data_IF_760827446848
#
_entry.id   IF_760827446848
#
_cell.length_a   1.000
_cell.length_b   1.000
_cell.length_c   1.000
_cell.angle_alpha   90.00
_cell.angle_beta   90.00
_cell.angle_gamma   90.00
#
_symmetry.space_group_name_H-M   'P 1'
#
loop_
_entity.id
_entity.type
_entity.pdbx_description
1 polymer ?
#
# COMPACT_ATOMS: atom_id res chain seq x y z
N UNK A 1 2.81 10.99 1.71
CA UNK A 1 2.85 12.31 0.29
C UNK A 1 1.47 12.46 0.12
N UNK A 2 0.64 13.89 -0.01
CA UNK A 2 -0.90 13.80 -0.40
C UNK A 2 -0.37 14.64 -1.72
N UNK A 3 -0.93 14.05 -2.68
CA UNK A 3 -1.04 14.32 -3.95
C UNK A 3 -2.47 14.70 -4.70
N UNK A 4 -2.14 15.76 -5.74
CA UNK A 4 -3.94 16.37 -6.46
C UNK A 4 -4.09 15.04 -7.19
N UNK A 5 -5.45 14.67 -6.72
CA UNK A 5 -6.09 13.93 -7.62
C UNK A 5 -6.59 14.60 -9.00
N UNK A 6 -5.75 13.73 -9.97
CA UNK A 6 -5.96 14.04 -11.50
C UNK A 6 -5.92 12.91 -12.20
N UNK A 7 -6.06 11.40 -11.34
CA UNK A 7 -6.29 10.38 -11.79
C UNK A 7 -5.09 9.73 -12.13
N UNK A 8 -3.88 9.95 -12.21
CA UNK A 8 -2.74 9.39 -12.48
C UNK A 8 -2.01 9.57 -10.74
N UNK A 9 -2.41 10.36 -10.01
CA UNK A 9 -1.74 10.97 -8.58
C UNK A 9 -2.02 9.81 -7.72
N UNK A 10 -2.59 8.32 -8.15
CA UNK A 10 -2.35 7.63 -7.13
C UNK A 10 -1.06 5.94 -7.74
N UNK A 11 -0.76 6.70 -8.61
CA UNK A 11 0.10 5.41 -9.67
C UNK A 11 1.57 6.31 -9.55
N UNK A 12 1.66 8.20 -10.01
CA UNK A 12 2.41 8.74 -9.73
C UNK A 12 3.52 8.54 -7.98
N UNK A 13 2.49 8.50 -7.20
CA UNK A 13 2.88 8.75 -5.28
C UNK A 13 2.86 7.20 -5.32
N UNK A 14 2.64 6.16 -6.05
CA UNK A 14 3.32 4.91 -5.60
C UNK A 14 4.14 4.50 -6.32
N UNK A 15 4.78 4.93 -7.47
CA UNK A 15 6.31 4.94 -7.52
C UNK A 15 7.08 5.76 -6.54
N UNK A 16 6.75 7.21 -6.55
CA UNK A 16 7.38 7.89 -5.32
C UNK A 16 7.79 6.98 -3.86
N UNK A 17 6.73 6.42 -3.93
CA UNK A 17 6.89 5.84 -2.49
C UNK A 17 7.55 4.64 -2.45
N UNK A 18 7.55 3.77 -3.86
CA UNK A 18 8.18 2.42 -4.12
C UNK A 18 9.55 2.66 -4.02
N UNK A 19 10.28 4.09 -4.73
CA UNK A 19 11.22 4.21 -4.67
C UNK A 19 12.37 4.74 -3.58
N UNK A 20 11.43 5.18 -2.62
CA UNK A 20 11.87 5.79 -1.21
C UNK A 20 12.37 4.79 -0.40
N UNK A 21 11.01 3.35 -0.65
CA UNK A 21 11.70 2.28 0.37
C UNK A 21 12.66 1.05 -0.04
N UNK A 22 12.35 1.47 -1.56
CA UNK A 22 14.00 0.49 -2.46
C UNK A 22 15.43 1.41 -1.63
N UNK A 23 15.29 2.56 -1.74
CA UNK A 23 16.50 3.40 -1.06
C UNK A 23 16.67 2.85 0.19
N UNK A 24 16.11 2.91 0.88
CA UNK A 24 15.99 3.06 2.31
C UNK A 24 16.31 1.70 2.89
N UNK A 25 16.33 0.99 2.14
CA UNK A 25 16.78 -0.76 2.50
C UNK A 25 17.67 -1.25 2.00
N UNK A 26 18.79 -0.50 1.22
CA UNK A 26 20.13 0.12 1.02
C UNK A 26 20.64 -1.67 1.17
N UNK A 27 19.96 -2.43 0.17
CA UNK A 27 20.73 -3.71 -0.34
C UNK A 27 19.99 -4.70 -1.56
N UNK A 28 20.62 -4.10 -2.46
CA UNK A 28 20.10 -4.32 -3.89
C UNK A 28 19.92 -5.51 -4.28
N UNK A 29 20.17 -6.54 -2.85
CA UNK A 29 19.82 -7.92 -3.27
C UNK A 29 18.31 -8.86 -2.80
N UNK A 30 17.74 -7.67 -1.86
CA UNK A 30 16.65 -7.82 -0.81
C UNK A 30 15.20 -7.29 -2.09
N UNK A 31 14.75 -8.69 -1.85
CA UNK A 31 13.58 -8.48 -2.92
C UNK A 31 12.55 -7.86 -2.16
N UNK A 32 12.09 -7.00 -2.44
CA UNK A 32 10.53 -6.96 -2.21
C UNK A 32 9.08 -6.70 -3.16
N UNK A 33 8.22 -7.07 -2.33
CA UNK A 33 7.12 -7.50 -3.28
C UNK A 33 5.76 -5.97 -2.97
N UNK A 34 5.01 -5.93 -4.15
CA UNK A 34 4.05 -4.62 -3.37
C UNK A 34 2.98 -5.45 -3.93
N UNK A 35 1.79 -5.27 -2.35
CA UNK A 35 0.96 -5.73 -3.08
C UNK A 35 -0.14 -4.37 -3.54
N UNK A 36 -1.29 -4.55 -4.20
CA UNK A 36 -1.99 -3.36 -4.50
C UNK A 36 -3.75 -3.88 -5.47
N UNK A 37 -4.24 -3.05 -5.37
CA UNK A 37 -6.10 -3.43 -5.89
C UNK A 37 -6.15 -3.42 -7.21
N UNK A 38 -6.61 -4.05 -7.81
CA UNK A 38 -7.30 -4.08 -9.05
C UNK A 38 -6.77 -2.55 -9.85
N UNK A 39 -7.15 -1.84 -9.63
CA UNK A 39 -6.44 -0.10 -10.46
C UNK A 39 -5.43 -0.20 -10.84
N UNK A 40 -4.18 -0.82 -10.06
CA UNK A 40 -2.82 -0.69 -10.29
C UNK A 40 -2.69 -1.92 -11.50
N UNK A 41 -3.37 -2.63 -11.94
CA UNK A 41 -3.25 -3.72 -12.87
C UNK A 41 -3.40 -2.80 -13.99
N UNK A 42 -2.38 -2.08 -14.55
CA UNK A 42 -1.86 -1.04 -15.80
C UNK A 42 -0.36 -1.85 -16.26
N UNK A 43 -0.06 -2.11 -17.62
CA UNK A 43 1.06 -2.52 -18.35
C UNK A 43 2.19 -1.84 -17.61
N UNK A 44 2.04 -0.24 -17.65
CA UNK A 44 2.91 0.63 -17.96
C UNK A 44 2.97 0.74 -16.14
N UNK A 45 2.59 0.01 -15.24
CA UNK A 45 2.58 0.34 -13.84
C UNK A 45 3.39 -0.81 -12.84
N UNK A 46 2.92 -1.95 -13.72
CA UNK A 46 3.49 -3.13 -13.83
C UNK A 46 5.05 -3.35 -14.20
N UNK A 47 5.37 -2.59 -15.49
CA UNK A 47 6.39 -2.67 -15.78
C UNK A 47 7.61 -1.64 -15.11
N UNK A 48 7.22 -0.44 -14.48
CA UNK A 48 7.44 0.38 -13.71
C UNK A 48 8.01 -0.59 -12.42
N UNK A 49 7.39 -1.40 -11.72
CA UNK A 49 7.22 -2.07 -10.63
C UNK A 49 8.79 -3.07 -10.72
N UNK A 50 8.59 -3.72 -12.07
CA UNK A 50 9.98 -4.87 -12.60
C UNK A 50 11.43 -4.05 -12.49
N UNK A 51 10.98 -2.73 -13.40
CA UNK A 51 12.48 -2.05 -13.27
C UNK A 51 13.00 -1.29 -11.90
N UNK A 52 12.17 -1.20 -11.17
CA UNK A 52 12.32 -0.71 -9.92
C UNK A 52 12.78 -2.28 -9.04
N UNK A 53 12.77 -3.17 -9.48
CA UNK A 53 13.38 -4.72 -8.75
C UNK A 53 12.05 -5.40 -7.71
N UNK A 54 10.96 -4.85 -8.12
CA UNK A 54 9.57 -4.68 -7.09
C UNK A 54 8.83 -5.68 -7.58
N UNK A 55 8.45 -6.89 -7.13
CA UNK A 55 7.47 -8.11 -7.45
C UNK A 55 6.35 -7.36 -7.30
N UNK A 56 5.57 -7.38 -8.65
CA UNK A 56 4.30 -6.69 -8.17
C UNK A 56 2.90 -7.75 -8.30
N UNK A 57 2.83 -7.93 -6.75
CA UNK A 57 1.48 -8.89 -6.52
C UNK A 57 0.29 -7.79 -6.50
N UNK A 58 -0.02 -7.19 -7.94
CA UNK A 58 -1.47 -6.44 -8.27
C UNK A 58 -2.26 -7.73 -8.00
N UNK A 59 -3.50 -6.86 -7.87
CA UNK A 59 -4.83 -7.62 -7.95
C UNK A 59 -5.27 -7.78 -9.67
N UNK A 60 -4.93 -8.95 -10.24
CA UNK A 60 -5.38 -9.04 -11.54
C UNK A 60 -6.90 -8.47 -12.14
N UNK A 61 -6.92 -7.92 -12.81
CA UNK A 61 -8.87 -7.73 -13.49
C UNK A 61 -8.50 -8.08 -14.72
N UNK A 62 -9.36 -9.05 -15.12
CA UNK A 62 -9.93 -10.20 -15.62
C UNK A 62 -10.34 -9.94 -16.57
N UNK A 63 -11.69 -9.69 -16.13
CA UNK A 63 -12.92 -9.46 -16.93
C UNK A 63 -13.05 -8.41 -18.23
N UNK A 64 -12.94 -8.85 -19.32
CA UNK A 64 -12.85 -8.24 -20.83
C UNK A 64 -11.59 -7.83 -21.00
N UNK A 65 -10.51 -7.93 -20.34
CA UNK A 65 -9.04 -7.52 -20.66
C UNK A 65 -8.21 -8.85 -20.23
N UNK A 66 -6.57 -8.61 -20.63
CA UNK A 66 -5.60 -9.45 -20.12
C UNK A 66 -5.28 -8.60 -18.94
N UNK A 67 -4.75 -9.17 -17.91
CA UNK A 67 -4.10 -8.59 -17.20
C UNK A 67 -2.43 -8.25 -17.28
N UNK A 68 -1.99 -7.11 -16.49
CA UNK A 68 -0.64 -6.92 -16.84
C UNK A 68 0.38 -7.70 -15.93
N UNK A 69 -0.13 -7.76 -15.33
CA UNK A 69 0.52 -8.96 -14.09
C UNK A 69 1.00 -10.56 -14.50
N UNK A 70 2.14 -10.96 -14.43
CA UNK A 70 2.67 -11.98 -15.40
C UNK A 70 2.17 -13.20 -14.62
N UNK A 71 1.64 -14.20 -14.81
CA UNK A 71 1.50 -16.03 -14.50
C UNK A 71 2.23 -15.72 -14.05
N UNK A 72 3.73 -16.22 -14.01
CA UNK A 72 4.53 -16.65 -13.15
C UNK A 72 4.80 -15.92 -11.89
N UNK A 73 4.57 -15.01 -11.17
CA UNK A 73 4.31 -13.96 -10.80
C UNK A 73 2.86 -14.45 -9.73
N UNK A 74 1.43 -14.32 -10.29
CA UNK A 74 0.10 -14.48 -10.07
C UNK A 74 -0.09 -16.54 -9.84
N UNK A 75 0.86 -17.00 -9.90
CA UNK A 75 0.92 -18.69 -9.45
C UNK A 75 1.90 -19.04 -8.45
N UNK A 76 2.82 -17.84 -7.85
CA UNK A 76 3.41 -17.96 -6.70
C UNK A 76 3.14 -17.67 -5.39
N UNK A 77 3.28 -18.75 -4.61
CA UNK A 77 3.03 -18.55 -3.54
C UNK A 77 2.85 -17.51 -2.75
N UNK A 78 4.43 -16.60 -2.67
CA UNK A 78 4.09 -15.21 -2.18
C UNK A 78 2.94 -14.21 -2.56
N UNK A 79 2.13 -14.51 -3.72
CA UNK A 79 1.49 -13.60 -4.81
C UNK A 79 0.24 -13.99 -3.56
N UNK A 80 0.18 -15.50 -3.49
CA UNK A 80 -1.73 -15.72 -2.90
C UNK A 80 -1.44 -14.78 -0.33
N UNK A 81 0.06 -15.19 -0.51
CA UNK A 81 -0.13 -14.84 0.50
C UNK A 81 -0.40 -12.75 0.86
N UNK A 82 0.21 -12.71 -0.42
CA UNK A 82 0.26 -11.11 -0.40
C UNK A 82 -1.15 -10.42 -0.77
N UNK A 83 -1.89 -11.35 -1.64
CA UNK A 83 -3.51 -10.85 -1.78
C UNK A 83 -4.38 -11.29 -0.47
N UNK A 84 -4.00 -11.87 0.05
CA UNK A 84 -4.74 -12.18 1.80
C UNK A 84 -4.65 -10.75 2.26
N UNK A 85 -3.20 -10.32 2.75
CA UNK A 85 -2.74 -9.32 3.71
C UNK A 85 -2.99 -8.12 3.03
N UNK A 86 -3.31 -7.70 1.45
CA UNK A 86 -3.22 -6.41 1.45
C UNK A 86 -4.73 -6.10 1.91
N UNK A 87 -5.84 -7.15 1.98
CA UNK A 87 -6.93 -6.56 2.75
C UNK A 87 -6.64 -5.50 3.98
N UNK A 88 -5.26 -5.84 4.83
CA UNK A 88 -5.29 -5.23 6.07
C UNK A 88 -5.37 -3.85 5.88
N UNK A 89 -4.37 -3.09 5.16
CA UNK A 89 -4.63 -1.76 4.81
C UNK A 89 -6.33 -0.77 4.87
N UNK A 90 -6.80 -1.63 4.51
CA UNK A 90 -8.76 -1.29 4.34
C UNK A 90 -8.67 -0.92 5.88
N UNK A 91 -8.52 -1.64 6.99
CA UNK A 91 -8.48 -1.06 8.25
C UNK A 91 -8.07 -0.16 8.85
N UNK A 92 -6.77 0.26 8.57
CA UNK A 92 -6.02 1.60 8.83
C UNK A 92 -7.04 2.56 7.89
N UNK A 93 -7.21 2.39 6.79
CA UNK A 93 -7.94 3.73 5.95
C UNK A 93 -9.30 3.90 6.38
N UNK A 94 -9.80 3.02 6.52
CA UNK A 94 -11.80 2.50 7.31
C UNK A 94 -11.26 3.44 8.83
N UNK A 95 -10.37 3.23 9.76
CA UNK A 95 -10.03 3.67 10.88
C UNK A 95 -9.97 5.27 10.93
N UNK A 96 -8.88 5.19 9.47
CA UNK A 96 -8.90 7.17 8.93
C UNK A 96 -9.91 7.78 9.36
N UNK A 97 -10.89 7.39 8.36
CA UNK A 97 -12.25 7.58 7.82
C UNK A 97 -13.17 7.89 8.57
N UNK A 98 -13.22 6.92 9.82
CA UNK A 98 -14.58 6.97 10.59
C UNK A 98 -14.25 7.28 11.87
N UNK A 99 -12.68 7.39 12.52
CA UNK A 99 -12.55 7.53 13.65
C UNK A 99 -11.52 8.65 13.31
N UNK A 100 -10.66 8.92 12.96
CA UNK A 100 -9.70 9.92 12.40
C UNK A 100 -10.00 11.36 11.62
N UNK A 101 -11.31 11.35 10.99
CA UNK A 101 -11.77 12.37 10.22
C UNK A 101 -11.04 12.63 8.93
N UNK A 102 -10.60 11.84 8.45
CA UNK A 102 -10.38 11.83 6.76
C UNK A 102 -11.58 11.95 5.96
N UNK A 103 -12.28 11.30 5.98
CA UNK A 103 -13.65 11.66 5.69
C UNK A 103 -13.96 12.88 4.77
N UNK A 104 -14.03 13.85 5.63
CA UNK A 104 -14.22 15.05 5.40
C UNK A 104 -13.40 16.40 6.21
N UNK A 105 -12.24 16.27 5.47
CA UNK A 105 -10.89 17.19 6.16
C UNK A 105 -11.66 18.73 5.99
N UNK A 106 -10.87 19.24 7.19
CA UNK A 106 -11.31 20.61 7.52
C UNK A 106 -10.62 21.39 7.19
N UNK A 107 -9.32 21.04 6.66
CA UNK A 107 -8.25 21.54 6.33
C UNK A 107 -7.73 22.41 5.08
N UNK A 108 -7.60 23.09 4.59
CA UNK A 108 -7.61 23.86 2.87
C UNK A 108 -5.64 24.03 2.95
N UNK A 109 -5.56 23.29 1.46
CA UNK A 109 -4.03 22.69 0.98
C UNK A 109 -3.49 22.06 1.45
N UNK A 110 -2.98 21.47 0.85
CA UNK A 110 -2.48 20.17 0.29
C UNK A 110 -1.29 19.82 2.20
N UNK A 111 -0.55 20.93 2.38
CA UNK A 111 0.40 20.32 3.19
C UNK A 111 -0.61 20.42 4.56
N UNK A 112 -1.24 21.10 4.96
CA UNK A 112 -2.06 20.84 6.08
C UNK A 112 -2.92 19.28 6.04
N UNK A 113 -3.24 19.14 5.14
CA UNK A 113 -4.42 17.74 4.81
C UNK A 113 -2.54 16.46 5.04
N UNK A 114 -1.54 17.13 4.14
CA UNK A 114 -0.45 16.10 4.86
C UNK A 114 -0.35 15.32 5.94
N UNK A 115 -0.04 16.87 6.77
CA UNK A 115 0.12 16.78 8.59
C UNK A 115 -0.98 15.99 9.22
N UNK A 116 -2.32 16.20 9.15
CA UNK A 116 -3.46 15.33 9.46
C UNK A 116 -3.28 14.13 8.97
N UNK A 117 -3.50 13.52 7.73
CA UNK A 117 -3.32 12.29 7.21
C UNK A 117 -2.08 11.48 8.21
N UNK A 118 -0.76 12.24 8.32
CA UNK A 118 0.64 11.37 8.67
C UNK A 118 -0.19 11.50 10.14
N UNK A 119 -0.27 12.63 11.28
CA UNK A 119 -0.96 12.31 12.40
C UNK A 119 -1.97 11.23 12.63
N UNK A 120 -2.62 11.27 12.38
CA UNK A 120 -4.03 10.45 11.66
C UNK A 120 -3.79 8.33 11.82
N UNK A 121 -2.31 8.28 10.95
CA UNK A 121 -1.73 7.18 10.42
C UNK A 121 -0.87 6.80 11.82
N UNK A 122 -0.78 7.84 12.30
CA UNK A 122 0.20 7.55 13.17
C UNK A 122 -0.19 7.22 14.68
N UNK A 123 -1.25 7.78 14.95
CA UNK A 123 -2.29 7.30 15.87
C UNK A 123 -3.12 5.92 15.53
N UNK A 124 -3.21 5.60 14.51
CA UNK A 124 -3.66 4.63 14.26
C UNK A 124 -2.85 3.38 14.77
N UNK A 125 -1.74 3.50 13.93
CA UNK A 125 -0.35 2.68 14.63
C UNK A 125 -0.61 2.73 15.82
N UNK A 126 -0.55 3.49 16.83
CA UNK A 126 -0.40 3.51 18.22
C UNK A 126 -1.22 2.36 18.71
N UNK A 127 -2.91 2.67 18.48
CA UNK A 127 -4.22 1.43 18.76
C UNK A 127 -3.46 0.66 17.66
N UNK A 128 -3.39 0.17 17.02
CA UNK A 128 -2.91 -1.26 16.70
C UNK A 128 -1.52 -1.85 17.27
N UNK A 129 -0.61 -0.82 17.92
CA UNK A 129 0.00 -1.50 19.10
C UNK A 129 -0.23 -1.96 19.97
N UNK A 130 -0.86 -1.44 20.77
CA UNK A 130 -1.81 -2.00 21.57
C UNK A 130 -2.16 -3.58 21.30
N UNK A 131 -2.82 -3.86 20.58
CA UNK A 131 -3.55 -5.09 20.26
C UNK A 131 -2.26 -5.99 20.24
N UNK A 132 -1.20 -5.86 19.18
CA UNK A 132 -0.29 -6.36 18.64
C UNK A 132 0.47 -7.16 20.00
N UNK A 133 0.27 -6.09 21.06
CA UNK A 133 2.10 -6.33 22.40
C UNK A 133 0.81 -7.03 23.17
N UNK A 134 -0.46 -7.44 23.04
CA UNK A 134 -1.65 -8.18 24.15
C UNK A 134 -1.61 -9.23 23.19
N UNK A 135 -1.69 -9.42 22.19
CA UNK A 135 -1.16 -10.62 21.20
C UNK A 135 -0.05 -11.78 21.67
N UNK A 136 0.66 -10.76 21.99
CA UNK A 136 2.14 -11.63 21.99
C UNK A 136 2.08 -12.38 23.39
N UNK A 137 1.70 -11.42 24.19
CA UNK A 137 1.45 -11.79 25.91
C UNK A 137 0.68 -12.90 25.85
N UNK A 138 -0.10 -13.25 25.06
CA UNK A 138 -1.05 -14.21 25.10
C UNK A 138 -0.10 -15.56 24.42
N UNK A 139 0.52 -15.10 23.54
CA UNK A 139 1.52 -16.41 22.86
C UNK A 139 2.52 -16.61 23.46
N UNK A 140 2.68 -16.03 24.92
CA UNK A 140 4.27 -15.93 25.40
C UNK A 140 3.69 -16.85 26.84
N UNK A 141 2.84 -16.98 27.46
CA UNK A 141 1.99 -17.24 28.41
C UNK A 141 1.40 -19.20 28.15
#
# INVERSE_FOLDING_TARGET
MVTIADGYAEREAARAMINDARQALDDPTREITLGADKGFDAQEFVEACVDMKVTPHVAQNKPGRHSAVPDAIAQSEGYAVSQQKRKLIEQGFGWAKTVGGMRQVMVRGLKKVDQMFVLTMAAYNLVRMRTLGQIRTQVAQ
#
